data_IF_701309644623
#
_entry.id   IF_701309644623
#
_cell.length_a   1.000
_cell.length_b   1.000
_cell.length_c   1.000
_cell.angle_alpha   90.00
_cell.angle_beta   90.00
_cell.angle_gamma   90.00
#
_symmetry.space_group_name_H-M   'P 1'
#
loop_
_entity.id
_entity.type
_entity.pdbx_description
1 polymer ?
#
# COMPACT_ATOMS: atom_id res chain seq x y z
N UNK A 1 23.66 -8.86 3.55
CA UNK A 1 21.93 -8.29 2.82
C UNK A 1 21.42 -9.07 1.97
N UNK A 2 22.01 -9.63 0.44
CA UNK A 2 21.39 -10.24 0.00
C UNK A 2 21.20 -11.42 0.07
N UNK A 3 21.91 -12.14 1.04
CA UNK A 3 21.29 -13.37 1.40
C UNK A 3 19.97 -13.28 2.68
N UNK A 4 20.13 -12.60 3.92
CA UNK A 4 18.72 -12.03 3.90
C UNK A 4 17.89 -11.84 2.86
N UNK A 5 17.59 -11.04 1.74
CA UNK A 5 16.95 -10.73 1.40
C UNK A 5 16.26 -12.23 0.27
N UNK A 6 17.28 -13.24 -0.28
CA UNK A 6 16.45 -14.18 -0.57
C UNK A 6 15.86 -14.98 0.64
N UNK A 7 16.58 -15.01 1.58
CA UNK A 7 15.53 -15.85 2.52
C UNK A 7 14.35 -15.56 2.93
N UNK A 8 13.98 -14.28 2.75
CA UNK A 8 12.65 -13.70 3.48
C UNK A 8 11.71 -14.05 2.04
N UNK A 9 12.32 -13.84 0.72
CA UNK A 9 11.37 -14.31 -0.55
C UNK A 9 11.59 -15.58 -0.67
N UNK A 10 12.48 -16.58 -0.44
CA UNK A 10 11.88 -17.95 -0.47
C UNK A 10 10.89 -18.21 0.67
N UNK A 11 10.84 -18.26 1.88
CA UNK A 11 9.98 -18.28 2.86
C UNK A 11 8.51 -17.92 2.62
N UNK A 12 8.52 -16.61 1.54
CA UNK A 12 7.15 -16.08 1.17
C UNK A 12 6.67 -16.94 -0.06
N UNK A 13 7.19 -17.39 -0.82
CA UNK A 13 7.06 -18.08 -2.21
C UNK A 13 7.53 -19.39 -1.82
N UNK A 14 6.97 -20.15 -0.75
CA UNK A 14 6.97 -21.68 -0.25
C UNK A 14 5.88 -21.50 0.51
N UNK A 15 5.29 -20.34 0.94
CA UNK A 15 3.58 -20.02 1.29
C UNK A 15 2.58 -20.99 0.58
N UNK A 16 2.08 -21.80 1.02
CA UNK A 16 1.11 -21.92 0.49
C UNK A 16 -0.54 -20.45 0.09
N UNK A 17 -0.32 -20.33 0.96
CA UNK A 17 -1.24 -19.53 1.82
C UNK A 17 -1.03 -18.03 0.84
N UNK A 18 0.62 -17.63 0.49
CA UNK A 18 0.30 -16.59 -0.40
C UNK A 18 -0.37 -16.92 -1.75
N UNK A 19 -0.34 -18.24 -2.47
CA UNK A 19 -0.98 -18.17 -3.54
C UNK A 19 -2.13 -18.55 -3.42
N UNK A 20 -2.73 -19.35 -2.81
CA UNK A 20 -4.35 -19.30 -2.08
C UNK A 20 -4.75 -17.99 -1.92
N UNK A 21 -4.26 -16.79 -1.36
CA UNK A 21 -5.00 -15.94 -1.10
C UNK A 21 -5.08 -14.73 -2.79
N UNK A 22 -3.84 -15.04 -3.40
CA UNK A 22 -3.71 -14.01 -4.92
C UNK A 22 -4.51 -14.89 -5.66
N UNK A 23 -4.83 -16.29 -5.78
CA UNK A 23 -5.96 -16.98 -5.97
C UNK A 23 -7.43 -16.65 -5.92
N UNK A 24 -7.56 -16.55 -4.62
CA UNK A 24 -8.88 -16.23 -4.36
C UNK A 24 -9.18 -14.75 -4.24
N UNK A 25 -8.42 -13.41 -4.32
CA UNK A 25 -8.01 -12.93 -4.98
C UNK A 25 -8.88 -12.35 -6.47
N UNK A 26 -7.70 -13.37 -7.14
CA UNK A 26 -8.08 -13.15 -9.19
C UNK A 26 -9.63 -14.00 -8.34
N UNK A 27 -10.22 -14.96 -8.53
CA UNK A 27 -11.31 -15.13 -8.40
C UNK A 27 -12.67 -14.42 -8.19
N UNK A 28 -12.54 -13.40 -6.72
CA UNK A 28 -13.62 -12.42 -6.40
C UNK A 28 -13.83 -11.25 -7.30
N UNK A 29 -12.05 -11.03 -7.90
CA UNK A 29 -12.20 -10.34 -8.78
C UNK A 29 -13.23 -10.24 -10.58
N UNK A 30 -13.07 -11.52 -10.56
CA UNK A 30 -13.21 -11.95 -12.04
C UNK A 30 -14.98 -12.02 -11.38
N UNK A 31 -15.39 -12.83 -10.43
CA UNK A 31 -17.17 -12.70 -9.51
C UNK A 31 -17.27 -11.43 -10.19
N UNK A 32 -17.05 -10.36 -9.65
CA UNK A 32 -17.34 -9.16 -9.37
C UNK A 32 -17.30 -8.36 -10.55
N UNK A 33 -16.68 -8.24 -11.40
CA UNK A 33 -16.36 -8.12 -12.69
C UNK A 33 -18.13 -8.65 -13.36
N UNK A 34 -17.84 -9.92 -13.18
CA UNK A 34 -18.90 -10.84 -14.26
C UNK A 34 -20.53 -9.93 -13.66
N UNK A 35 -20.47 -9.97 -12.29
CA UNK A 35 -21.67 -9.85 -11.62
C UNK A 35 -22.10 -8.23 -12.13
N UNK A 36 -21.18 -7.70 -11.86
CA UNK A 36 -21.27 -6.11 -12.55
C UNK A 36 -21.62 -5.66 -13.90
N UNK A 37 -21.27 -7.03 -15.12
CA UNK A 37 -20.94 -6.72 -16.17
C UNK A 37 -22.65 -6.66 -16.92
N UNK A 38 -23.47 -6.52 -16.18
CA UNK A 38 -25.03 -6.19 -16.76
C UNK A 38 -25.04 -4.63 -17.24
N UNK A 39 -24.32 -4.25 -16.00
CA UNK A 39 -24.39 -2.48 -15.19
C UNK A 39 -23.09 -1.58 -16.36
N UNK A 40 -22.30 -2.85 -17.13
CA UNK A 40 -20.73 -2.03 -17.69
C UNK A 40 -21.14 -2.45 -19.15
N UNK A 41 -21.83 -1.13 -19.79
CA UNK A 41 -22.39 -0.82 -21.09
C UNK A 41 -21.01 -0.36 -21.95
N UNK A 42 -20.05 0.33 -21.12
CA UNK A 42 -18.98 1.17 -21.75
C UNK A 42 -17.75 0.75 -21.31
N UNK A 43 -16.21 1.14 -22.03
CA UNK A 43 -15.08 1.73 -21.34
C UNK A 43 -15.05 2.24 -20.31
N UNK A 44 -15.74 3.16 -20.63
CA UNK A 44 -15.96 4.65 -19.49
C UNK A 44 -16.66 3.84 -17.61
N UNK A 45 -18.38 3.03 -18.11
CA UNK A 45 -18.46 2.29 -16.99
C UNK A 45 -17.29 1.64 -16.66
N UNK A 46 -16.97 1.13 -17.38
CA UNK A 46 -15.78 -0.07 -16.92
C UNK A 46 -14.40 0.59 -16.08
N UNK A 47 -14.07 1.96 -16.32
CA UNK A 47 -13.10 2.71 -15.65
C UNK A 47 -13.90 3.00 -14.25
N UNK A 48 -15.04 3.33 -14.41
CA UNK A 48 -15.54 3.91 -12.83
C UNK A 48 -15.73 2.94 -12.06
N UNK A 49 -16.17 1.31 -12.65
CA UNK A 49 -16.32 0.23 -11.82
C UNK A 49 -14.77 -0.01 -11.27
N UNK A 50 -13.57 -0.13 -12.00
CA UNK A 50 -12.30 -0.17 -11.63
C UNK A 50 -12.16 0.84 -10.65
N UNK A 51 -12.27 2.08 -10.27
CA UNK A 51 -11.82 2.86 -9.85
C UNK A 51 -12.31 2.51 -8.34
N UNK A 52 -13.65 2.22 -8.08
CA UNK A 52 -14.17 1.58 -6.80
C UNK A 52 -13.73 0.60 -6.72
N UNK A 53 -13.22 -0.42 -6.98
CA UNK A 53 -12.65 -1.72 -6.83
C UNK A 53 -11.03 -1.17 -6.27
N UNK A 54 -10.50 -0.80 -6.91
CA UNK A 54 -8.82 0.07 -6.93
C UNK A 54 -8.78 0.36 -5.42
N UNK A 55 -10.26 1.35 -4.82
CA UNK A 55 -10.11 1.90 -3.48
C UNK A 55 -10.20 0.82 -2.29
N UNK A 56 -10.26 -0.08 -2.65
CA UNK A 56 -10.35 -1.28 -1.76
C UNK A 56 -9.38 -2.39 -1.84
N UNK A 57 -8.59 -2.10 -2.78
CA UNK A 57 -6.87 -3.12 -2.94
C UNK A 57 -5.94 -2.53 -2.02
N UNK A 58 -5.62 -1.81 -1.47
CA UNK A 58 -4.83 -1.24 -0.09
C UNK A 58 -5.27 -2.15 1.16
N UNK A 59 -6.87 -2.23 0.96
CA UNK A 59 -7.57 -3.07 2.26
C UNK A 59 -6.98 -3.99 1.90
N UNK A 60 -6.99 -5.00 0.90
CA UNK A 60 -7.16 -6.30 0.76
C UNK A 60 -5.99 -6.78 0.62
N UNK A 61 -5.15 -6.46 -0.30
CA UNK A 61 -3.88 -6.61 -0.48
C UNK A 61 -2.99 -6.50 0.60
N UNK A 62 -3.13 -5.20 0.96
CA UNK A 62 -1.94 -4.63 1.88
C UNK A 62 -2.29 -5.12 3.25
N UNK A 63 -3.41 -5.66 3.69
CA UNK A 63 -3.45 -5.92 5.04
C UNK A 63 -2.88 -7.34 5.22
N UNK A 64 -3.04 -8.01 3.93
CA UNK A 64 -2.61 -9.53 3.67
C UNK A 64 -1.23 -9.34 3.83
N UNK A 65 -0.21 -8.67 2.83
CA UNK A 65 0.60 -8.59 2.75
C UNK A 65 1.66 -8.03 3.69
N UNK A 66 0.82 -7.55 4.75
CA UNK A 66 1.87 -6.80 5.86
C UNK A 66 1.29 -7.53 7.26
N UNK A 67 0.78 -8.55 6.91
CA UNK A 67 0.37 -9.70 8.24
C UNK A 67 1.60 -10.84 7.64
N UNK A 68 1.78 -10.95 6.03
CA UNK A 68 2.83 -11.99 5.75
C UNK A 68 4.00 -11.43 6.13
N UNK A 69 4.14 -10.36 6.25
CA UNK A 69 5.86 -9.74 6.31
C UNK A 69 6.65 -9.72 7.98
N UNK A 70 5.35 -8.92 8.73
CA UNK A 70 5.50 -8.81 10.27
C UNK A 70 4.74 -9.43 11.11
N UNK A 71 3.35 -10.12 10.41
CA UNK A 71 2.85 -11.09 11.64
C UNK A 71 3.58 -12.71 12.26
N UNK A 72 4.22 -13.20 11.00
CA UNK A 72 4.87 -14.24 11.81
C UNK A 72 6.45 -13.92 12.34
N UNK A 73 7.08 -12.60 11.77
CA UNK A 73 7.98 -12.40 12.69
C UNK A 73 7.97 -12.49 13.70
N UNK A 74 7.19 -11.59 14.37
CA UNK A 74 6.90 -10.53 15.44
C UNK A 74 6.93 -11.39 16.49
N UNK A 75 6.03 -12.52 15.73
CA UNK A 75 5.29 -13.99 16.93
C UNK A 75 6.58 -14.74 16.93
N UNK A 76 7.09 -14.72 15.84
CA UNK A 76 8.76 -16.30 16.17
C UNK A 76 9.90 -15.37 16.64
N UNK A 77 9.53 -13.97 17.26
CA UNK A 77 11.03 -13.22 17.24
C UNK A 77 12.30 -13.51 16.72
N UNK A 78 11.94 -13.62 15.17
CA UNK A 78 13.19 -13.71 14.03
C UNK A 78 14.29 -12.59 13.81
N UNK A 79 13.27 -11.39 14.28
CA UNK A 79 14.20 -10.22 14.17
C UNK A 79 15.38 -10.06 15.15
N UNK A 80 15.29 -10.89 16.56
CA UNK A 80 16.42 -10.78 17.27
C UNK A 80 17.46 -11.96 16.80
N UNK A 81 16.84 -12.74 16.03
CA UNK A 81 17.97 -13.78 16.13
C UNK A 81 18.92 -13.38 14.42
N UNK A 82 18.35 -12.33 13.82
CA UNK A 82 18.67 -11.89 12.74
C UNK A 82 19.58 -10.93 13.10
N UNK A 83 19.38 -10.24 14.28
CA UNK A 83 20.46 -9.26 15.03
C UNK A 83 21.80 -10.10 15.59
N UNK A 84 20.97 -11.10 16.00
CA UNK A 84 22.46 -12.03 16.69
C UNK A 84 23.19 -12.87 15.67
N UNK A 85 22.56 -12.61 14.04
CA UNK A 85 23.91 -13.14 12.87
C UNK A 85 24.37 -12.11 12.17
N UNK A 86 24.26 -10.72 12.98
CA UNK A 86 25.43 -9.70 12.49
C UNK A 86 24.35 -8.48 11.86
N UNK A 87 23.27 -8.81 11.72
CA UNK A 87 22.33 -8.12 10.79
C UNK A 87 22.01 -6.84 11.79
N UNK A 88 22.00 -5.51 10.97
CA UNK A 88 22.08 -3.97 11.47
C UNK A 88 20.83 -3.84 11.26
N UNK A 89 19.79 -3.34 12.57
CA UNK A 89 18.65 -2.71 12.82
C UNK A 89 18.04 -1.94 11.59
N UNK A 90 18.99 -0.81 10.77
CA UNK A 90 18.67 -0.32 9.54
C UNK A 90 18.67 -1.27 8.25
N UNK A 91 19.46 -2.40 8.30
CA UNK A 91 19.08 -2.98 7.16
C UNK A 91 18.24 -3.86 7.06
N UNK A 92 17.45 -4.31 8.73
CA UNK A 92 16.70 -5.24 8.82
C UNK A 92 14.85 -3.97 8.11
N UNK A 93 14.84 -2.87 8.43
CA UNK A 93 14.02 -1.93 7.95
C UNK A 93 13.75 -2.12 6.65
N UNK A 94 15.35 -1.74 5.81
CA UNK A 94 15.39 -1.20 4.58
C UNK A 94 14.97 -2.78 3.90
N UNK A 95 15.78 -4.22 4.31
CA UNK A 95 14.79 -5.44 3.72
C UNK A 95 13.30 -5.42 3.68
N UNK A 96 13.11 -5.05 5.00
CA UNK A 96 11.52 -5.51 4.85
C UNK A 96 10.85 -4.78 4.01
N UNK A 97 11.01 -2.92 3.42
CA UNK A 97 10.35 -2.25 3.22
C UNK A 97 10.67 -2.57 1.58
N UNK A 98 11.76 -2.82 1.05
CA UNK A 98 11.90 -3.30 -0.20
C UNK A 98 11.06 -5.05 -0.89
N UNK A 99 10.98 -6.12 0.39
CA UNK A 99 10.38 -7.00 0.37
C UNK A 99 8.59 -6.75 0.39
N UNK A 100 7.97 -5.81 1.21
CA UNK A 100 7.25 -5.21 1.08
C UNK A 100 6.62 -4.29 -0.48
N UNK A 101 7.20 -4.24 -0.88
CA UNK A 101 7.25 -3.28 -2.53
C UNK A 101 7.59 -4.20 -3.61
N UNK A 102 8.10 -5.69 -3.17
CA UNK A 102 8.29 -6.50 -4.33
C UNK A 102 6.69 -7.11 -3.83
N UNK A 103 6.41 -7.18 -2.91
CA UNK A 103 4.99 -8.24 -2.96
C UNK A 103 3.71 -7.69 -3.69
N UNK A 104 3.47 -6.34 -3.05
CA UNK A 104 2.91 -5.26 -3.32
C UNK A 104 2.65 -5.33 -4.79
N UNK A 105 3.97 -5.05 -5.20
CA UNK A 105 4.59 -4.40 -6.88
C UNK A 105 3.29 -6.23 -7.60
N UNK A 106 3.75 -7.68 -7.53
CA UNK A 106 3.60 -8.52 -8.01
C UNK A 106 2.12 -8.69 -7.87
N UNK A 107 1.62 -8.62 -6.68
CA UNK A 107 -0.19 -8.89 -6.24
C UNK A 107 -0.90 -7.66 -6.85
N UNK A 108 -0.25 -6.13 -7.33
CA UNK A 108 -0.88 -5.29 -8.19
C UNK A 108 -0.71 -5.73 -9.67
N UNK A 109 0.19 -6.24 -10.05
CA UNK A 109 0.28 -6.84 -11.59
C UNK A 109 -0.45 -7.63 -11.72
N UNK A 110 -0.50 -8.91 -10.78
CA UNK A 110 -1.61 -10.03 -11.10
C UNK A 110 -3.13 -9.15 -10.91
N UNK A 111 -3.54 -8.43 -10.59
CA UNK A 111 -5.00 -7.69 -10.18
C UNK A 111 -4.96 -7.05 -12.15
N UNK A 112 -3.94 -6.19 -12.40
CA UNK A 112 -3.90 -5.60 -13.26
C UNK A 112 -4.04 -6.13 -14.76
N UNK A 113 -3.23 -7.53 -14.80
CA UNK A 113 -3.43 -8.85 -15.74
C UNK A 113 -4.80 -8.79 -16.12
N UNK A 114 -6.10 -9.15 -14.80
CA UNK A 114 -7.15 -9.17 -14.87
C UNK A 114 -8.10 -7.91 -15.60
N UNK A 115 -7.50 -6.59 -14.92
CA UNK A 115 -8.46 -5.33 -15.43
C UNK A 115 -8.29 -5.40 -16.89
N UNK A 116 -7.00 -5.58 -17.61
CA UNK A 116 -6.59 -5.25 -19.12
C UNK A 116 -7.37 -7.05 -19.91
N UNK A 117 -7.54 -7.86 -18.79
CA UNK A 117 -8.37 -9.15 -19.66
C UNK A 117 -9.66 -9.64 -19.99
N UNK A 118 -10.23 -8.70 -18.90
CA UNK A 118 -11.66 -9.15 -18.69
C UNK A 118 -13.01 -8.13 -19.51
N UNK A 119 -12.36 -7.26 -20.04
CA UNK A 119 -12.82 -6.33 -20.86
C UNK A 119 -13.25 -7.03 -22.29
N UNK A 120 -12.16 -8.14 -22.55
CA UNK A 120 -12.26 -8.88 -23.68
C UNK A 120 -13.12 -9.91 -23.64
N UNK A 121 -13.16 -10.51 -22.74
CA UNK A 121 -14.03 -11.67 -22.71
C UNK A 121 -15.73 -10.77 -22.39
N UNK A 122 -16.22 -9.46 -22.36
CA UNK A 122 -16.99 -8.80 -21.90
C UNK A 122 -17.93 -8.06 -23.41
N UNK A 123 -16.52 -8.55 -24.58
CA UNK A 123 -16.93 -7.69 -25.89
C UNK A 123 -16.71 -6.47 -25.80
N UNK A 124 -16.28 -5.28 -25.09
CA UNK A 124 -16.32 -4.09 -25.28
C UNK A 124 -14.23 -4.46 -25.80
N UNK A 125 -14.11 -2.92 -26.28
CA UNK A 125 -12.62 -2.89 -26.38
C UNK A 125 -12.40 -1.56 -25.47
N UNK A 126 -11.03 -1.23 -24.73
CA UNK A 126 -10.44 -0.29 -24.16
C UNK A 126 -10.24 0.53 -25.38
N UNK A 127 -10.50 1.97 -25.00
CA UNK A 127 -9.31 2.84 -26.11
C UNK A 127 -7.75 2.97 -25.36
N UNK A 128 -7.38 3.55 -25.67
CA UNK A 128 -5.55 4.24 -25.56
C UNK A 128 -5.55 4.91 -24.02
N UNK A 129 -6.74 5.99 -24.06
CA UNK A 129 -6.89 6.67 -23.32
C UNK A 129 -7.32 6.38 -21.73
N UNK A 130 -8.86 5.26 -22.38
CA UNK A 130 -8.86 4.84 -21.25
C UNK A 130 -7.83 3.58 -20.40
N UNK A 131 -7.67 2.99 -21.55
CA UNK A 131 -6.38 2.09 -20.71
C UNK A 131 -5.18 2.81 -19.60
N UNK A 132 -4.91 4.26 -20.59
CA UNK A 132 -3.68 4.29 -19.89
C UNK A 132 -4.43 5.43 -18.28
N UNK A 133 -6.13 5.69 -18.38
CA UNK A 133 -6.51 6.50 -16.98
C UNK A 133 -6.48 4.91 -15.95
N UNK A 134 -6.68 4.11 -16.47
CA UNK A 134 -7.30 2.53 -15.53
C UNK A 134 -5.55 2.65 -14.80
N UNK A 135 -4.04 2.23 -15.61
CA UNK A 135 -3.41 1.98 -15.35
C UNK A 135 -2.61 2.73 -14.32
N UNK A 136 -3.00 4.10 -14.40
CA UNK A 136 -2.70 5.25 -13.32
C UNK A 136 -3.56 5.08 -12.12
N UNK A 137 -5.03 4.97 -12.50
CA UNK A 137 -5.76 4.77 -11.23
C UNK A 137 -4.95 3.62 -10.60
N UNK A 138 -4.52 2.10 -11.08
CA UNK A 138 -3.80 1.63 -10.49
C UNK A 138 -2.33 1.59 -9.46
N UNK A 139 -1.49 2.13 -10.23
CA UNK A 139 -0.64 2.45 -9.77
C UNK A 139 -0.81 3.77 -8.76
N UNK A 140 -1.25 5.22 -8.29
CA UNK A 140 -1.82 5.51 -7.37
C UNK A 140 -1.78 5.04 -6.04
N UNK A 141 -2.91 3.74 -5.87
CA UNK A 141 -3.40 3.15 -4.70
C UNK A 141 -1.90 2.19 -4.18
N UNK A 142 -0.90 1.54 -5.22
CA UNK A 142 0.01 1.12 -4.81
C UNK A 142 1.18 1.86 -3.88
N UNK A 143 1.41 3.14 -4.90
CA UNK A 143 2.18 4.40 -3.97
C UNK A 143 1.49 4.37 -2.49
N UNK A 144 0.38 4.60 -2.31
CA UNK A 144 -0.25 4.55 -1.70
C UNK A 144 -0.05 3.95 -0.37
N UNK A 145 -0.67 2.48 -0.91
CA UNK A 145 -0.15 1.71 0.20
C UNK A 145 1.22 1.10 0.50
N UNK A 146 2.25 1.00 -0.43
CA UNK A 146 3.55 1.32 -0.69
C UNK A 146 3.78 2.47 1.25
N UNK A 147 3.58 3.29 1.01
CA UNK A 147 3.64 4.54 1.76
C UNK A 147 3.45 3.97 3.05
N UNK A 148 1.89 4.02 2.96
CA UNK A 148 1.21 3.30 4.72
C UNK A 148 2.05 2.44 5.31
N UNK A 149 2.67 1.61 4.49
CA UNK A 149 3.43 0.41 5.05
C UNK A 149 4.65 0.60 5.55
N UNK A 150 5.28 1.65 5.09
CA UNK A 150 6.06 2.35 5.88
C UNK A 150 5.71 3.03 7.11
N UNK A 151 4.96 3.66 7.32
CA UNK A 151 4.03 4.47 8.73
C UNK A 151 4.17 3.28 9.57
N UNK A 152 3.20 2.48 8.80
CA UNK A 152 2.71 1.22 9.90
C UNK A 152 4.16 0.71 10.07
N UNK A 153 5.05 0.05 9.54
CA UNK A 153 6.05 -0.12 10.00
C UNK A 153 6.52 0.55 11.51
N UNK A 154 7.20 1.92 11.86
CA UNK A 154 7.08 2.30 12.63
C UNK A 154 6.65 1.77 14.44
N UNK A 155 5.49 1.66 14.14
CA UNK A 155 4.41 0.59 15.18
C UNK A 155 5.04 -0.70 15.10
N UNK A 156 5.25 -1.44 14.06
CA UNK A 156 5.72 -2.42 14.30
C UNK A 156 7.25 -2.86 14.53
N UNK A 157 8.12 -1.92 14.67
CA UNK A 157 9.57 -1.79 15.10
C UNK A 157 9.40 -1.24 16.48
N UNK A 158 8.30 -0.23 17.03
CA UNK A 158 7.84 0.54 18.51
C UNK A 158 7.67 -0.35 19.61
N UNK A 159 6.53 -1.38 19.09
CA UNK A 159 5.75 -2.10 19.87
C UNK A 159 5.93 -3.72 19.67
N UNK A 160 6.95 -4.08 19.07
CA UNK A 160 7.15 -5.28 18.65
C UNK A 160 5.99 -6.21 18.83
N UNK A 161 4.89 -6.19 18.85
CA UNK A 161 3.50 -6.46 18.30
C UNK A 161 3.17 -6.12 17.01
N UNK A 162 2.61 -7.68 16.56
CA UNK A 162 1.90 -7.36 15.29
C UNK A 162 0.52 -6.75 14.85
N UNK A 163 -0.66 -6.99 16.18
CA UNK A 163 -1.47 -6.61 16.08
C UNK A 163 -1.65 -4.70 15.95
N UNK A 164 -0.73 -4.23 17.27
CA UNK A 164 -0.59 -2.68 17.32
C UNK A 164 -0.19 -2.43 15.89
N UNK A 165 0.81 -2.88 14.88
CA UNK A 165 1.25 -2.41 13.53
C UNK A 165 -0.01 -2.70 12.58
N UNK A 166 -0.20 -3.91 12.58
CA UNK A 166 -1.70 -4.14 11.40
C UNK A 166 -2.76 -3.37 12.02
N UNK A 167 -3.28 -2.99 13.20
CA UNK A 167 -4.20 -1.90 13.27
C UNK A 167 -3.50 -0.54 12.66
N UNK A 168 -2.77 -0.33 12.75
CA UNK A 168 -1.87 1.10 12.42
C UNK A 168 -2.18 1.36 10.85
N UNK A 169 -1.49 0.24 10.42
CA UNK A 169 -1.91 0.31 8.88
C UNK A 169 -2.96 0.04 8.52
N UNK A 170 -4.32 -0.58 8.79
CA UNK A 170 -5.51 -1.22 8.78
C UNK A 170 -6.29 0.75 9.13
N UNK A 171 -6.26 1.04 9.84
CA UNK A 171 -6.51 2.83 10.04
C UNK A 171 -5.97 3.92 9.19
N UNK A 172 -4.67 3.56 8.64
CA UNK A 172 -4.17 4.21 7.33
C UNK A 172 -5.31 3.69 6.31
N UNK A 173 -5.05 2.79 5.90
CA UNK A 173 -5.74 2.13 4.51
C UNK A 173 -7.21 2.33 4.66
N UNK A 174 -7.74 2.33 5.58
CA UNK A 174 -9.16 2.75 5.44
C UNK A 174 -9.40 4.00 5.49
N UNK A 175 -8.61 5.14 5.49
CA UNK A 175 -8.81 6.39 5.72
C UNK A 175 -9.10 6.89 6.78
N UNK A 176 -9.03 6.27 8.12
CA UNK A 176 -9.63 6.34 9.09
C UNK A 176 -9.54 7.85 9.72
N UNK A 177 -7.45 7.42 9.99
CA UNK A 177 -6.54 8.49 10.28
C UNK A 177 -6.55 9.88 9.17
N UNK A 178 -6.58 10.05 8.07
CA UNK A 178 -6.63 10.58 6.89
C UNK A 178 -7.93 12.05 7.78
N UNK A 179 -9.42 10.87 8.00
CA UNK A 179 -11.04 11.83 8.48
C UNK A 179 -10.55 12.49 9.26
N UNK A 180 -10.02 11.59 10.38
CA UNK A 180 -10.13 12.32 12.40
C UNK A 180 -8.53 13.29 12.15
N UNK A 181 -7.44 13.45 11.33
CA UNK A 181 -6.76 14.47 10.83
C UNK A 181 -7.65 15.65 9.84
N UNK A 182 -8.21 15.41 9.34
CA UNK A 182 -8.46 16.65 8.27
C UNK A 182 -9.74 17.14 9.16
N UNK A 183 -10.53 16.87 9.85
CA UNK A 183 -11.35 16.91 10.75
C UNK A 183 -10.90 18.06 12.07
N UNK A 184 -9.63 17.53 12.09
CA UNK A 184 -8.85 18.40 13.21
C UNK A 184 -8.35 19.88 12.74
N UNK A 185 -7.64 19.80 11.15
CA UNK A 185 -6.80 20.60 11.01
C UNK A 185 -7.83 21.36 9.73
N UNK A 186 -9.08 21.14 10.03
CA UNK A 186 -10.01 21.53 8.87
C UNK A 186 -10.88 22.94 10.54
N UNK A 187 -10.51 22.86 11.27
CA UNK A 187 -10.92 23.48 12.93
C UNK A 187 -10.48 25.18 12.47
N UNK A 188 -11.69 26.12 12.55
CA UNK A 188 -10.97 27.45 11.84
C UNK A 188 -9.72 28.17 12.66
N UNK A 189 -9.85 27.83 13.83
CA UNK A 189 -8.30 27.82 14.97
C UNK A 189 -7.38 27.52 14.23
N UNK A 190 -7.31 26.38 14.08
CA UNK A 190 -6.32 25.79 13.06
C UNK A 190 -5.34 26.44 11.69
N UNK A 191 -6.56 26.75 10.82
CA UNK A 191 -6.36 27.44 9.70
C UNK A 191 -6.09 28.68 10.20
N UNK A 192 -6.57 29.23 11.02
CA UNK A 192 -6.00 30.76 11.22
C UNK A 192 -4.41 31.21 11.97
N UNK A 193 -3.73 29.95 12.53
CA UNK A 193 -2.93 30.03 13.28
C UNK A 193 -1.41 29.43 12.16
N UNK A 194 -1.68 28.24 11.75
CA UNK A 194 -0.54 27.63 11.02
C UNK A 194 -1.44 27.18 9.35
N UNK A 195 -2.64 27.55 9.02
CA UNK A 195 -2.53 27.92 7.76
C UNK A 195 -3.66 26.38 7.12
N UNK A 196 -4.10 25.97 5.87
CA UNK A 196 -4.59 25.00 5.68
C UNK A 196 -3.48 23.92 5.45
N UNK A 197 -3.27 22.62 6.33
CA UNK A 197 -2.84 21.70 6.02
C UNK A 197 -2.80 20.75 5.52
N UNK A 198 -4.70 20.16 5.58
CA UNK A 198 -4.89 19.49 4.88
C UNK A 198 -4.75 19.18 3.48
N UNK A 199 -4.35 19.89 2.48
CA UNK A 199 -3.56 19.50 1.18
C UNK A 199 -2.27 18.55 1.16
N UNK A 200 -1.82 18.72 2.23
CA UNK A 200 -0.50 18.10 2.74
C UNK A 200 -0.89 16.56 3.19
N UNK A 201 -1.68 16.23 3.53
CA UNK A 201 -1.76 14.54 3.83
C UNK A 201 -1.95 13.82 2.93
N UNK A 202 -1.30 12.79 2.92
CA UNK A 202 -1.18 11.64 2.24
C UNK A 202 -2.04 11.51 0.78
N UNK A 203 -3.11 11.04 1.75
CA UNK A 203 -4.47 10.82 0.85
C UNK A 203 -4.98 12.42 0.20
N UNK A 204 -4.59 13.44 0.39
CA UNK A 204 -4.90 14.04 -0.57
C UNK A 204 -3.99 14.49 -1.41
N UNK A 205 -2.72 14.56 -1.37
CA UNK A 205 -1.63 14.23 -2.05
C UNK A 205 -1.60 13.46 -3.39
N UNK A 206 -2.46 12.19 -2.97
CA UNK A 206 -2.27 11.27 -4.03
C UNK A 206 -3.59 10.97 -3.93
N UNK A 207 -4.47 12.05 -3.72
CA UNK A 207 -5.92 12.62 -5.10
C UNK A 207 -5.37 13.65 -6.17
N UNK A 208 -4.59 14.42 -5.34
CA UNK A 208 -3.68 15.65 -6.38
C UNK A 208 -3.23 14.84 -7.73
N UNK A 209 -2.53 13.70 -7.08
CA UNK A 209 -1.62 13.16 -8.54
C UNK A 209 -2.33 12.83 -9.28
N UNK A 210 -3.54 12.23 -8.59
CA UNK A 210 -4.76 11.76 -9.66
C UNK A 210 -5.08 12.63 -10.34
N UNK A 211 -5.52 13.45 -10.09
CA UNK A 211 -6.54 14.39 -10.40
C UNK A 211 -5.15 15.59 -11.90
N UNK A 212 -4.11 15.52 -11.17
CA UNK A 212 -3.03 16.21 -12.22
C UNK A 212 -2.92 15.03 -13.56
N UNK A 213 -2.70 13.83 -12.97
CA UNK A 213 -2.90 13.06 -14.46
C UNK A 213 -3.79 12.77 -15.23
N UNK A 214 -5.53 13.17 -14.85
CA UNK A 214 -6.62 12.93 -15.85
C UNK A 214 -6.50 14.18 -16.42
N UNK A 215 -6.13 15.76 -15.81
CA UNK A 215 -6.59 17.15 -16.35
C UNK A 215 -5.04 17.47 -17.28
N UNK A 216 -4.59 16.63 -17.21
CA UNK A 216 -2.79 16.33 -18.16
C UNK A 216 -2.12 17.66 -17.60
N UNK A 217 -2.28 18.14 -16.14
CA UNK A 217 -1.54 19.14 -15.72
C UNK A 217 -0.54 18.35 -14.23
N UNK A 218 0.27 17.13 -14.61
CA UNK A 218 1.06 16.77 -14.10
C UNK A 218 2.23 17.26 -13.88
N UNK A 219 2.69 17.92 -12.46
CA UNK A 219 3.59 18.50 -12.46
C UNK A 219 4.35 17.37 -11.30
N UNK A 220 5.73 17.48 -11.67
CA UNK A 220 6.66 16.04 -10.88
C UNK A 220 6.92 16.89 -9.27
N UNK A 221 6.47 17.65 -8.81
CA UNK A 221 6.47 18.71 -7.92
C UNK A 221 5.83 18.23 -7.31
N UNK A 222 4.61 17.33 -7.13
CA UNK A 222 3.45 16.22 -6.62
C UNK A 222 4.28 15.05 -5.86
N UNK A 223 5.37 14.61 -6.61
CA UNK A 223 5.76 13.23 -6.07
C UNK A 223 6.88 13.69 -4.53
N UNK A 224 7.21 14.66 -4.39
CA UNK A 224 8.14 15.40 -3.36
C UNK A 224 7.36 14.99 -1.71
N UNK A 225 6.08 15.02 -1.66
CA UNK A 225 5.13 14.90 -0.65
C UNK A 225 5.92 13.06 0.31
N UNK A 226 5.17 12.17 -1.16
CA UNK A 226 5.11 11.23 -1.09
C UNK A 226 6.71 10.48 -0.80
N UNK A 227 7.43 11.22 -1.18
CA UNK A 227 9.03 10.62 -1.09
C UNK A 227 9.44 11.29 -0.02
N UNK A 228 8.88 12.31 0.62
CA UNK A 228 9.16 12.80 2.14
C UNK A 228 8.67 12.12 2.89
N UNK A 229 7.20 11.38 2.95
CA UNK A 229 6.48 10.41 3.48
C UNK A 229 7.44 9.27 4.13
N UNK A 230 7.92 8.85 3.39
CA UNK A 230 8.77 7.58 3.10
C UNK A 230 10.24 7.50 4.09
N UNK A 231 10.74 9.01 3.59
CA UNK A 231 11.97 9.07 4.30
C UNK A 231 11.72 9.51 5.65
N UNK A 232 10.59 10.22 6.03
CA UNK A 232 10.57 10.50 7.47
C UNK A 232 10.48 9.06 7.97
N UNK A 233 9.14 8.55 7.36
CA UNK A 233 8.88 6.64 8.25
C UNK A 233 10.25 6.07 7.98
N UNK A 234 11.06 5.80 7.54
CA UNK A 234 12.10 5.10 7.27
C UNK A 234 13.27 5.75 8.25
N UNK A 235 13.59 7.29 8.61
CA UNK A 235 14.17 7.45 9.99
C UNK A 235 13.36 7.39 10.79
N UNK A 236 12.35 7.89 11.58
CA UNK A 236 11.95 7.63 12.38
C UNK A 236 12.07 6.00 12.95
N UNK A 237 11.55 5.29 11.68
CA UNK A 237 11.26 3.61 12.66
C UNK A 237 12.77 3.09 13.21
N UNK A 238 14.14 3.86 12.27
CA UNK A 238 15.39 3.44 12.34
C UNK A 238 15.82 4.08 14.24
N UNK A 239 15.26 5.42 14.64
CA UNK A 239 15.22 6.05 15.48
C UNK A 239 14.81 5.57 16.51
N UNK A 240 13.36 4.74 16.39
CA UNK A 240 12.72 4.04 17.55
C UNK A 240 13.80 2.97 17.81
N UNK A 241 13.80 2.05 16.65
CA UNK A 241 13.93 0.60 16.87
C UNK A 241 15.50 0.73 16.75
N UNK A 242 16.64 1.57 17.02
CA UNK A 242 17.99 1.66 17.98
C UNK A 242 17.79 1.95 19.30
N UNK A 243 16.44 2.86 19.28
CA UNK A 243 16.49 2.64 20.91
C UNK A 243 15.64 1.84 21.57
N UNK A 244 15.37 1.10 20.94
CA UNK A 244 14.42 0.12 21.71
C UNK A 244 15.25 -0.72 22.33
N UNK A 245 15.14 -1.71 23.62
CA UNK A 245 15.24 -2.90 24.21
C UNK A 245 14.86 -3.93 24.00
N UNK A 246 15.40 -4.93 22.81
CA UNK A 246 14.57 -6.08 22.45
C UNK A 246 13.71 -6.63 23.97
N UNK A 247 12.78 -7.16 24.05
CA UNK A 247 12.53 -8.03 25.34
C UNK A 247 12.51 -9.35 24.73
N UNK A 248 13.85 -9.96 25.78
CA UNK A 248 13.91 -11.54 25.36
C UNK A 248 13.41 -12.30 26.07
#
# INVERSE_FOLDING_TARGET
MLNYFKAEFYRIFHKKSFYIFLASCSVLFIAATFIASGQIKSGLDYAQFMSFITQMIPIFIGIYTFGLIYGDELRSKSMQTAIGFGHTRFEIIINKLFVSFALLLISYIVMMIHVMVLPLFLGFSLSSEVTGMIAFQFFTPLLQTFIYFSIASIMAFYTQKATSAMLSFVLLATGTVNLIVSLILGQRFLIDMVGDLRPYLLTNIINQINAGFFNHNLSADLFIGPVLYLAVSIAVATLLFNRKELEF
#
